data_IF_597860225344
#
_entry.id   IF_597860225344
#
_cell.length_a   1.000
_cell.length_b   1.000
_cell.length_c   1.000
_cell.angle_alpha   90.00
_cell.angle_beta   90.00
_cell.angle_gamma   90.00
#
_symmetry.space_group_name_H-M   'P 1'
#
loop_
_entity.id
_entity.type
_entity.pdbx_description
1 polymer ?
#
# COMPACT_ATOMS: atom_id res chain seq x y z
N UNK A 1 -24.71 -4.16 -3.91
CA UNK A 1 -24.53 -5.31 -3.21
C UNK A 1 -22.86 -5.10 -3.18
N UNK A 2 -21.97 -5.08 -2.34
CA UNK A 2 -20.50 -5.63 -1.99
C UNK A 2 -20.27 -6.61 -2.21
N UNK A 3 -18.97 -6.53 -2.60
CA UNK A 3 -17.92 -8.01 -2.62
C UNK A 3 -16.53 -7.32 -1.46
N UNK A 4 -16.57 -8.58 -0.43
CA UNK A 4 -15.22 -7.69 0.20
C UNK A 4 -14.02 -8.80 0.23
N UNK A 5 -13.07 -8.78 -0.53
CA UNK A 5 -11.93 -9.05 -0.61
C UNK A 5 -11.00 -9.15 0.47
N UNK A 6 -10.57 -9.83 1.10
CA UNK A 6 -9.64 -10.00 2.13
C UNK A 6 -8.39 -10.68 1.48
N UNK A 7 -7.36 -9.82 1.79
CA UNK A 7 -5.56 -9.79 1.68
C UNK A 7 -5.07 -9.85 3.05
N UNK A 8 -4.08 -10.49 2.79
CA UNK A 8 -2.76 -10.47 3.93
C UNK A 8 -1.09 -10.50 3.57
N UNK A 9 -1.24 -8.70 3.61
CA UNK A 9 -0.19 -8.49 3.66
C UNK A 9 1.28 -8.63 4.90
N UNK A 10 1.14 -10.17 4.98
CA UNK A 10 1.87 -10.31 6.23
C UNK A 10 2.69 -11.51 5.90
N UNK A 11 2.45 -12.66 5.90
CA UNK A 11 2.51 -14.19 5.99
C UNK A 11 3.48 -14.74 4.72
N UNK A 12 2.81 -13.59 3.76
CA UNK A 12 4.20 -14.02 2.45
C UNK A 12 4.59 -12.76 1.71
N UNK A 13 4.79 -11.52 2.24
CA UNK A 13 5.81 -10.81 1.47
C UNK A 13 6.86 -11.09 1.89
N UNK A 14 7.74 -10.56 0.67
CA UNK A 14 9.76 -10.43 1.23
C UNK A 14 10.02 -9.73 2.23
N UNK A 15 11.35 -10.15 2.38
CA UNK A 15 11.34 -9.33 3.63
C UNK A 15 11.55 -8.09 3.62
N UNK A 16 11.70 -7.10 4.47
CA UNK A 16 12.00 -5.78 4.60
C UNK A 16 12.95 -5.42 3.69
N UNK A 17 13.41 -4.37 3.00
CA UNK A 17 14.28 -3.93 2.26
C UNK A 17 15.61 -3.25 2.60
N UNK A 18 16.60 -3.23 2.25
CA UNK A 18 18.00 -2.77 2.78
C UNK A 18 17.93 -2.80 4.49
N UNK A 19 17.40 -4.03 5.42
CA UNK A 19 17.47 -4.10 6.29
C UNK A 19 19.13 -3.42 7.19
N UNK A 20 19.18 -2.90 8.25
CA UNK A 20 20.21 -2.75 8.90
C UNK A 20 21.12 -3.35 9.58
N UNK A 21 22.17 -3.12 9.33
CA UNK A 21 23.17 -4.51 9.83
C UNK A 21 22.50 -5.01 11.38
N UNK A 22 22.73 -6.26 11.52
CA UNK A 22 22.77 -6.91 13.02
C UNK A 22 20.86 -6.45 13.19
N UNK A 23 19.90 -6.52 12.90
CA UNK A 23 19.27 -5.32 13.36
C UNK A 23 18.15 -6.20 12.32
N UNK A 24 16.94 -6.64 13.01
CA UNK A 24 15.37 -7.19 12.13
C UNK A 24 14.69 -6.51 12.05
N UNK A 25 13.40 -6.32 10.92
CA UNK A 25 12.39 -5.78 11.14
C UNK A 25 12.24 -4.39 9.85
N UNK A 26 11.53 -3.92 9.49
CA UNK A 26 11.25 -2.79 9.33
C UNK A 26 12.22 -1.54 9.70
N UNK A 27 12.98 -0.37 8.59
CA UNK A 27 13.38 0.87 8.73
C UNK A 27 12.81 1.81 7.49
N UNK A 28 12.88 3.15 7.75
CA UNK A 28 12.81 4.02 6.40
C UNK A 28 14.05 4.10 5.74
N UNK A 29 13.85 3.83 4.46
CA UNK A 29 14.83 3.83 3.58
C UNK A 29 14.72 5.33 2.24
N UNK A 30 16.08 5.23 1.65
CA UNK A 30 15.76 6.58 0.83
C UNK A 30 15.76 6.16 -0.38
N UNK A 31 15.72 6.58 -1.57
CA UNK A 31 15.76 6.37 -3.50
C UNK A 31 17.14 5.35 -3.36
N UNK A 32 18.28 5.67 -2.57
CA UNK A 32 19.52 4.47 -2.39
C UNK A 32 19.22 2.80 -2.20
N UNK A 33 18.09 2.44 -2.05
CA UNK A 33 17.84 1.33 -1.56
C UNK A 33 17.51 0.81 -2.83
N UNK A 34 18.22 0.09 -3.28
CA UNK A 34 18.21 -0.77 -4.40
C UNK A 34 17.36 -2.16 -4.65
N UNK A 35 16.96 -2.67 -3.28
CA UNK A 35 16.29 -3.71 -3.18
C UNK A 35 14.88 -3.51 -2.81
N UNK A 36 14.54 -2.09 -2.85
CA UNK A 36 13.03 -1.83 -2.88
C UNK A 36 12.39 -1.61 -3.90
N UNK A 37 12.98 -1.53 -4.93
CA UNK A 37 12.59 -1.84 -6.75
C UNK A 37 12.97 -2.71 -7.55
N UNK A 38 13.44 -3.43 -5.97
CA UNK A 38 13.68 -5.09 -7.12
C UNK A 38 12.36 -5.52 -7.61
N UNK A 39 12.08 -5.96 -8.67
CA UNK A 39 10.73 -6.56 -9.29
C UNK A 39 10.57 -8.10 -8.70
N UNK A 40 11.62 -8.60 -8.65
CA UNK A 40 11.03 -9.90 -7.93
C UNK A 40 10.35 -10.13 -6.34
N UNK A 41 10.63 -8.65 -5.98
CA UNK A 41 9.89 -8.54 -4.39
C UNK A 41 8.46 -8.71 -4.49
N UNK A 42 7.63 -9.06 -3.34
CA UNK A 42 6.38 -9.71 -3.45
C UNK A 42 5.61 -8.92 -1.84
N UNK A 43 4.43 -8.13 -1.88
CA UNK A 43 3.53 -8.02 -0.65
C UNK A 43 2.71 -8.84 -0.47
N UNK A 44 2.39 -9.94 -1.31
CA UNK A 44 1.15 -10.87 -1.28
C UNK A 44 1.48 -12.31 -1.40
N UNK A 45 2.81 -12.30 -2.18
CA UNK A 45 2.92 -13.89 -2.49
C UNK A 45 2.65 -14.18 -3.98
N UNK A 46 2.87 -14.80 -4.35
CA UNK A 46 1.94 -14.80 -6.12
C UNK A 46 1.28 -15.54 -6.10
N UNK A 47 1.01 -16.15 -5.14
CA UNK A 47 -0.74 -17.35 -5.48
C UNK A 47 -1.42 -16.15 -4.68
N UNK A 48 -1.65 -15.36 -3.90
CA UNK A 48 -2.14 -14.34 -3.17
C UNK A 48 -2.50 -13.27 -4.31
N UNK A 49 -1.21 -12.65 -4.74
CA UNK A 49 -1.00 -11.75 -5.90
C UNK A 49 -2.42 -12.40 -7.18
N UNK A 50 -1.96 -13.30 -7.57
CA UNK A 50 -2.78 -14.06 -8.46
C UNK A 50 -4.46 -14.36 -8.41
N UNK A 51 -4.72 -14.93 -7.08
CA UNK A 51 -6.06 -15.24 -6.47
C UNK A 51 -6.66 -13.42 -6.47
N UNK A 52 -6.13 -12.74 -5.94
CA UNK A 52 -6.56 -11.26 -6.13
C UNK A 52 -7.01 -10.51 -7.43
N UNK A 53 -6.14 -10.91 -8.33
CA UNK A 53 -6.18 -10.59 -9.53
C UNK A 53 -7.59 -11.08 -10.37
N UNK A 54 -7.77 -12.28 -10.04
CA UNK A 54 -8.77 -13.06 -10.35
C UNK A 54 -10.14 -12.44 -9.52
N UNK A 55 -10.44 -12.59 -8.17
CA UNK A 55 -11.15 -11.98 -7.60
C UNK A 55 -11.80 -10.92 -8.44
N UNK A 56 -10.80 -9.78 -8.49
CA UNK A 56 -11.28 -8.40 -9.56
C UNK A 56 -11.53 -8.70 -10.75
N UNK A 57 -11.30 -9.71 -11.29
CA UNK A 57 -11.76 -9.83 -12.44
C UNK A 57 -13.10 -10.53 -12.56
N UNK A 58 -13.77 -11.17 -11.84
CA UNK A 58 -15.12 -11.97 -11.66
C UNK A 58 -15.65 -10.85 -11.16
N UNK A 59 -15.87 -10.32 -10.16
CA UNK A 59 -16.73 -9.34 -9.74
C UNK A 59 -17.62 -9.22 -10.46
N UNK A 60 -19.00 -8.97 -9.96
CA UNK A 60 -19.73 -8.49 -10.93
C UNK A 60 -20.71 -7.51 -9.64
N UNK A 61 -20.18 -7.09 -8.77
CA UNK A 61 -20.39 -6.41 -7.35
C UNK A 61 -20.48 -5.10 -7.60
N UNK A 62 -21.47 -3.94 -7.12
CA UNK A 62 -21.47 -2.31 -7.21
C UNK A 62 -20.46 -1.81 -6.46
N UNK A 63 -19.46 -2.43 -5.69
CA UNK A 63 -18.27 -2.03 -4.62
C UNK A 63 -17.72 -2.82 -4.27
N UNK A 64 -16.06 -2.55 -4.79
CA UNK A 64 -15.40 -4.03 -4.42
C UNK A 64 -14.49 -3.35 -3.35
N UNK A 65 -14.61 -4.08 -2.18
CA UNK A 65 -13.86 -3.30 -0.94
C UNK A 65 -12.55 -4.24 -0.41
N UNK A 66 -11.75 -4.07 -0.54
CA UNK A 66 -10.35 -4.59 -0.45
C UNK A 66 -9.98 -4.29 1.34
N UNK A 67 -10.24 -5.05 2.12
CA UNK A 67 -9.68 -5.26 3.83
C UNK A 67 -7.88 -5.89 3.54
N UNK A 68 -7.49 -5.24 4.38
CA UNK A 68 -5.81 -5.30 4.25
C UNK A 68 -5.23 -4.47 5.36
N UNK A 69 -3.94 -4.15 6.06
CA UNK A 69 -3.70 -4.14 6.79
C UNK A 69 -2.75 -3.22 7.16
N UNK A 70 -1.58 -2.15 6.15
CA UNK A 70 -1.36 -1.08 5.90
C UNK A 70 -1.00 -0.30 4.73
N UNK A 71 -0.63 0.84 5.08
CA UNK A 71 -1.07 2.11 4.02
C UNK A 71 -0.94 1.99 2.82
N UNK A 72 -1.55 1.57 1.82
CA UNK A 72 -1.25 1.68 0.21
C UNK A 72 -1.28 2.93 -0.71
N UNK A 73 -1.38 3.88 0.07
CA UNK A 73 -1.34 4.88 -0.89
C UNK A 73 0.30 5.44 -0.54
N UNK A 74 0.79 5.80 -1.93
CA UNK A 74 2.50 6.46 -1.39
C UNK A 74 2.51 7.56 -0.40
N UNK A 75 2.98 6.99 0.60
CA UNK A 75 3.37 8.58 1.30
C UNK A 75 4.83 8.51 1.51
N UNK A 76 5.56 9.96 1.20
CA UNK A 76 7.17 10.48 1.61
C UNK A 76 6.85 10.99 3.16
N UNK A 77 7.90 10.29 3.72
CA UNK A 77 7.78 10.45 4.51
C UNK A 77 9.10 11.86 5.15
N UNK A 78 9.14 12.30 3.74
CA UNK A 78 10.41 13.91 3.94
C UNK A 78 9.71 14.61 3.35
N UNK A 79 9.84 15.81 4.79
CA UNK A 79 9.69 17.05 4.20
C UNK A 79 10.19 18.27 3.37
N UNK A 80 11.82 17.56 3.65
CA UNK A 80 12.31 17.85 2.09
C UNK A 80 12.49 17.69 0.89
N UNK A 81 14.29 17.79 0.07
CA UNK A 81 14.71 16.94 -0.96
C UNK A 81 15.14 15.80 -0.98
N UNK A 82 14.78 14.91 -1.88
CA UNK A 82 14.76 13.44 -1.67
C UNK A 82 13.74 12.52 -1.00
N UNK A 83 13.06 11.54 -0.98
CA UNK A 83 12.21 10.79 -0.73
C UNK A 83 12.86 9.61 0.31
N UNK A 84 11.62 9.69 1.45
CA UNK A 84 12.14 8.49 2.49
C UNK A 84 10.66 7.85 2.85
N UNK A 85 11.15 6.36 2.52
CA UNK A 85 9.76 5.22 2.59
C UNK A 85 10.13 4.65 3.69
N UNK A 86 8.41 4.10 4.41
CA UNK A 86 8.97 3.10 5.38
C UNK A 86 8.89 1.28 4.91
N UNK A 87 9.74 0.73 5.19
CA UNK A 87 10.00 -0.29 4.74
C UNK A 87 8.78 -1.55 4.38
N UNK A 88 8.31 -1.09 5.80
CA UNK A 88 6.66 -2.33 6.46
C UNK A 88 5.66 -2.34 5.46
N UNK A 89 5.07 -1.17 5.02
CA UNK A 89 4.23 -0.51 4.02
C UNK A 89 4.67 -0.70 2.87
N UNK A 90 3.46 -0.18 1.86
CA UNK A 90 3.25 -0.24 0.56
C UNK A 90 4.60 -0.27 -0.12
N UNK A 91 5.05 1.47 0.79
CA UNK A 91 6.24 2.10 -0.02
C UNK A 91 7.20 1.08 0.04
N UNK A 92 7.61 0.14 0.69
CA UNK A 92 8.70 -0.78 0.82
C UNK A 92 8.39 -1.59 -0.18
N UNK A 93 7.13 -1.99 -1.34
CA UNK A 93 7.26 -2.77 -2.49
C UNK A 93 6.63 -2.14 -3.42
N UNK A 94 6.93 -1.01 -4.65
CA UNK A 94 6.92 -0.21 -5.09
C UNK A 94 6.37 -1.05 -6.30
N UNK A 95 6.70 -1.79 -6.42
CA UNK A 95 6.79 -2.39 -8.03
C UNK A 95 5.08 -3.65 -7.52
N UNK A 96 5.27 -4.67 -6.43
CA UNK A 96 4.46 -5.10 -5.81
C UNK A 96 2.86 -4.57 -5.66
N UNK A 97 2.88 -3.01 -5.09
CA UNK A 97 2.04 -2.09 -5.37
C UNK A 97 1.20 -1.98 -6.77
N UNK A 98 2.05 -1.58 -7.87
CA UNK A 98 1.94 -1.33 -8.97
C UNK A 98 0.91 -2.59 -9.32
N UNK A 99 1.67 -3.76 -9.38
CA UNK A 99 0.82 -4.83 -9.68
C UNK A 99 -0.52 -5.08 -9.06
N UNK A 100 -0.67 -4.74 -8.03
CA UNK A 100 -1.74 -4.92 -6.93
C UNK A 100 -3.08 -3.44 -7.77
N UNK A 101 -2.52 -2.75 -7.97
CA UNK A 101 -3.18 -1.39 -8.37
C UNK A 101 -3.76 -1.78 -9.83
N UNK A 102 -2.55 -2.05 -10.98
CA UNK A 102 -2.70 -2.55 -12.38
C UNK A 102 -3.88 -3.30 -12.43
N UNK A 103 -4.20 -4.70 -11.57
CA UNK A 103 -4.99 -5.43 -11.29
C UNK A 103 -5.87 -5.00 -10.96
N UNK A 104 -6.07 -4.28 -10.26
CA UNK A 104 -7.89 -2.91 -9.95
C UNK A 104 -8.20 -2.62 -11.27
N UNK A 105 -7.33 -1.68 -11.77
CA UNK A 105 -7.50 -0.70 -13.37
C UNK A 105 -7.97 -1.53 -13.95
N UNK A 106 -6.91 -2.66 -14.34
CA UNK A 106 -7.27 -3.85 -15.85
C UNK A 106 -8.60 -4.66 -15.56
N UNK A 107 -8.63 -4.56 -14.46
CA UNK A 107 -9.80 -5.83 -14.37
C UNK A 107 -11.29 -4.79 -14.63
N UNK A 108 -11.33 -3.58 -14.46
CA UNK A 108 -12.25 -2.65 -14.46
C UNK A 108 -13.63 -3.43 -13.57
N UNK A 109 -13.34 -3.75 -12.19
CA UNK A 109 -13.97 -3.85 -11.41
C UNK A 109 -14.80 -2.34 -10.82
N UNK A 110 -15.64 -2.91 -10.80
CA UNK A 110 -16.81 -1.26 -10.30
C UNK A 110 -16.59 -1.13 -8.76
N UNK A 111 -16.18 0.44 -8.49
CA UNK A 111 -16.13 1.29 -7.47
C UNK A 111 -14.95 0.54 -6.50
N UNK A 112 -13.46 0.35 -6.56
CA UNK A 112 -13.22 -0.27 -5.60
C UNK A 112 -12.55 0.83 -4.52
N UNK A 113 -12.72 0.02 -3.29
CA UNK A 113 -12.60 0.85 -1.72
C UNK A 113 -11.16 -0.19 -1.20
N UNK A 114 -10.37 0.85 -0.84
CA UNK A 114 -9.13 -0.18 -0.13
C UNK A 114 -9.64 -0.13 1.14
N UNK A 115 -9.30 -0.90 2.32
CA UNK A 115 -9.47 -0.47 3.96
C UNK A 115 -8.69 -1.12 5.07
N UNK A 116 -7.72 0.01 5.39
CA UNK A 116 -6.55 -0.14 6.14
C UNK A 116 -6.34 0.39 7.27
N UNK A 117 -5.23 -0.46 8.18
CA UNK A 117 -4.45 0.13 9.56
C UNK A 117 -3.58 0.81 9.41
N UNK A 118 -2.98 0.43 10.43
CA UNK A 118 -1.15 -0.08 10.69
C UNK A 118 -0.95 1.20 11.47
N UNK A 119 -1.13 2.80 10.48
CA UNK A 119 -0.73 3.55 10.61
C UNK A 119 -0.98 4.55 11.98
N UNK A 120 -1.57 4.12 12.48
CA UNK A 120 -2.61 4.71 13.85
C UNK A 120 -3.27 6.06 13.80
N UNK A 121 -2.98 6.39 12.45
CA UNK A 121 -3.71 7.77 12.04
C UNK A 121 -5.01 7.81 10.85
N UNK A 122 -5.78 8.68 10.88
CA UNK A 122 -6.63 8.37 9.92
C UNK A 122 -5.83 9.10 8.39
N UNK A 123 -6.27 8.16 7.14
CA UNK A 123 -6.01 8.60 6.36
C UNK A 123 -7.46 8.50 5.19
N UNK A 124 -7.70 9.68 4.31
CA UNK A 124 -8.47 9.43 3.40
C UNK A 124 -7.83 9.69 1.62
N UNK A 125 -7.32 8.73 0.82
CA UNK A 125 -6.70 8.90 -0.12
C UNK A 125 -7.24 8.42 -1.42
N UNK A 126 -6.56 9.39 -2.79
CA UNK A 126 -7.00 8.58 -3.80
C UNK A 126 -5.65 7.92 -4.20
N UNK A 127 -6.01 6.99 -4.88
CA UNK A 127 -5.21 5.58 -5.18
C UNK A 127 -4.79 5.71 -6.77
N UNK A 128 -3.93 5.99 -7.25
CA UNK A 128 -3.62 6.69 -8.95
C UNK A 128 -3.17 5.65 -9.01
N UNK A 129 -3.19 5.15 -10.33
CA UNK A 129 -2.45 4.37 -10.86
C UNK A 129 -0.95 4.56 -11.03
N UNK A 130 -0.35 5.93 -11.10
CA UNK A 130 0.90 6.17 -11.13
C UNK A 130 0.86 7.56 -10.30
N UNK A 131 1.42 7.09 -8.83
CA UNK A 131 1.51 8.49 -7.96
C UNK A 131 2.54 9.33 -8.17
N UNK A 132 3.59 8.89 -9.45
CA UNK A 132 4.52 9.63 -9.84
C UNK A 132 3.89 11.08 -10.71
N UNK A 133 3.08 10.69 -11.30
CA UNK A 133 2.21 11.71 -12.47
C UNK A 133 1.03 12.05 -11.87
N UNK A 134 1.21 13.89 -11.82
CA UNK A 134 -0.37 14.08 -11.06
C UNK A 134 -1.45 14.17 -11.89
N UNK A 135 -1.46 14.05 -13.36
CA UNK A 135 -2.67 13.62 -13.95
C UNK A 135 -2.58 12.38 -14.14
N UNK A 136 -2.57 11.11 -13.32
CA UNK A 136 -2.80 9.72 -13.48
C UNK A 136 -4.13 9.22 -12.99
N UNK A 137 -4.80 8.87 -13.78
CA UNK A 137 -6.28 8.28 -13.27
C UNK A 137 -6.23 8.14 -11.46
N UNK A 138 -6.99 8.19 -11.13
CA UNK A 138 -7.68 7.40 -9.77
C UNK A 138 -8.52 5.87 -10.10
N UNK A 139 -7.46 5.18 -9.37
CA UNK A 139 -8.48 3.88 -9.36
C UNK A 139 -9.00 2.78 -8.27
N UNK A 140 -8.96 4.00 -7.22
CA UNK A 140 -9.56 3.48 -6.12
C UNK A 140 -9.51 4.49 -5.18
N UNK A 141 -10.25 4.81 -4.36
CA UNK A 141 -10.18 5.26 -2.75
C UNK A 141 -10.20 4.85 -1.77
N UNK A 142 -8.89 4.68 -0.63
CA UNK A 142 -8.54 4.27 0.42
C UNK A 142 -9.03 5.04 1.69
N UNK A 143 -9.30 4.08 2.89
CA UNK A 143 -9.28 4.89 4.20
C UNK A 143 -8.71 4.03 4.89
N UNK A 144 -7.65 4.83 5.67
CA UNK A 144 -6.95 3.86 6.63
C UNK A 144 -7.87 4.51 7.80
N UNK A 145 -8.22 3.19 8.51
CA UNK A 145 -8.66 3.58 10.10
C UNK A 145 -7.97 4.00 11.36
N UNK A 146 -7.77 4.77 11.82
CA UNK A 146 -6.55 5.38 13.37
C UNK A 146 -6.80 4.02 14.56
N UNK A 147 -5.83 3.93 15.20
CA UNK A 147 -5.90 3.16 16.27
C UNK A 147 -6.92 2.98 17.42
N UNK A 148 -7.49 2.04 17.94
CA UNK A 148 -8.39 1.78 18.88
C UNK A 148 -7.60 2.77 20.00
N UNK A 149 -6.18 2.51 20.31
CA UNK A 149 -5.50 3.15 21.51
C UNK A 149 -3.85 3.39 21.42
N UNK A 150 -3.56 2.32 20.22
CA UNK A 150 -1.95 2.39 19.91
C UNK A 150 -1.43 4.59 19.22
N UNK A 151 -0.36 4.79 20.06
CA UNK A 151 -0.33 6.32 19.78
C UNK A 151 0.26 6.08 18.26
N UNK A 152 -0.26 7.29 17.57
CA UNK A 152 -0.10 7.97 16.75
C UNK A 152 1.39 8.70 16.48
N UNK A 153 1.65 9.40 15.20
CA UNK A 153 2.88 10.35 15.45
C UNK A 153 2.22 11.56 16.07
N UNK A 154 3.07 12.66 16.83
CA UNK A 154 2.56 13.68 17.15
C UNK A 154 2.35 14.59 16.40
N UNK A 155 0.98 15.56 16.83
CA UNK A 155 -0.14 15.75 15.65
C UNK A 155 1.06 17.25 15.57
N UNK A 156 1.91 18.11 15.65
CA UNK A 156 2.73 18.51 15.20
C UNK A 156 4.02 18.11 13.86
N UNK A 157 3.76 17.00 13.91
CA UNK A 157 4.66 16.36 12.50
C UNK A 157 3.49 16.27 11.66
N UNK A 158 2.46 15.44 12.27
CA UNK A 158 0.82 15.74 11.12
C UNK A 158 0.55 17.14 10.44
N UNK A 159 0.68 18.15 11.51
CA UNK A 159 0.19 19.36 10.53
C UNK A 159 1.12 19.94 9.60
N UNK A 160 2.58 19.17 9.65
CA UNK A 160 3.55 19.78 8.54
C UNK A 160 3.33 18.99 6.98
N UNK A 161 2.75 17.77 6.72
CA UNK A 161 1.91 17.34 5.84
C UNK A 161 0.56 17.91 5.27
#
# INVERSE_FOLDING_TARGET
>A
MASIVLIDDRQYRSYHACPKPGRGGSNVVGDDCAERVDPRRTMLGEAQEGWFKQQMAVSAARWNVIAQQTLVAQFDENEGQGRRFWTENWDGYPLARRRMIDAIADTKAQNPLIAGGDMHTFFACDIKRDFDRPGSPTVASEFVGGSITSQALPQARLDRW
#
